data_IF_588426631408
#
_entry.id   IF_588426631408
#
_cell.length_a   1.000
_cell.length_b   1.000
_cell.length_c   1.000
_cell.angle_alpha   90.00
_cell.angle_beta   90.00
_cell.angle_gamma   90.00
#
_symmetry.space_group_name_H-M   'P 1'
#
loop_
_entity.id
_entity.type
_entity.pdbx_description
1 polymer ?
#
# COMPACT_ATOMS: atom_id res chain seq x y z
N UNK A 1 -11.61 8.57 35.75
CA UNK A 1 -11.03 8.58 34.79
C UNK A 1 -10.85 9.33 33.98
N UNK A 2 -9.66 9.02 33.39
CA UNK A 2 -9.08 10.10 32.11
C UNK A 2 -9.94 10.29 30.78
N UNK A 3 -10.87 11.06 30.93
CA UNK A 3 -11.79 11.65 29.95
C UNK A 3 -11.38 11.22 28.19
N UNK A 4 -11.06 9.77 27.56
CA UNK A 4 -10.85 10.01 26.83
C UNK A 4 -11.45 10.32 25.69
N UNK A 5 -10.93 11.62 25.26
CA UNK A 5 -12.07 12.51 24.01
C UNK A 5 -12.05 11.82 22.56
N UNK A 6 -11.16 10.40 22.33
CA UNK A 6 -11.43 10.23 20.78
C UNK A 6 -11.41 8.37 21.33
N UNK A 7 -11.96 7.84 20.16
CA UNK A 7 -11.72 6.55 20.06
C UNK A 7 -9.98 6.12 19.45
N UNK A 8 -9.71 4.75 20.21
CA UNK A 8 -8.62 4.42 20.15
C UNK A 8 -8.24 3.66 18.71
N UNK A 9 -7.84 4.73 17.72
CA UNK A 9 -7.68 3.68 16.27
C UNK A 9 -6.06 3.93 15.98
N UNK A 10 -5.48 2.66 15.64
CA UNK A 10 -4.55 2.19 14.67
C UNK A 10 -4.12 3.05 14.10
N UNK A 11 -2.76 4.13 13.99
CA UNK A 11 -2.28 5.51 13.26
C UNK A 11 -1.58 4.10 11.93
N UNK A 12 -1.54 4.40 10.94
CA UNK A 12 -0.71 4.10 9.84
C UNK A 12 0.38 5.00 9.70
N UNK A 13 1.58 4.37 9.66
CA UNK A 13 2.91 4.61 9.35
C UNK A 13 2.78 5.58 8.23
N UNK A 14 2.42 6.79 8.22
CA UNK A 14 2.67 7.82 6.90
C UNK A 14 4.01 8.69 7.35
N UNK A 15 4.23 8.97 6.09
CA UNK A 15 5.15 10.73 5.93
C UNK A 15 4.26 11.75 5.71
N UNK A 16 5.43 12.70 5.49
CA UNK A 16 4.24 13.93 5.50
C UNK A 16 3.33 13.65 4.30
N UNK A 17 3.55 13.54 2.64
CA UNK A 17 2.91 12.89 1.29
C UNK A 17 2.68 11.45 1.18
N UNK A 18 3.42 10.18 2.13
CA UNK A 18 3.29 9.14 1.60
C UNK A 18 3.81 8.36 2.50
N UNK A 19 4.07 7.09 2.43
CA UNK A 19 3.95 5.78 3.32
C UNK A 19 6.11 5.67 3.00
N UNK A 20 6.40 5.93 1.60
CA UNK A 20 7.61 6.26 1.54
C UNK A 20 7.82 7.29 0.70
N UNK A 21 8.85 8.07 1.23
CA UNK A 21 9.01 9.85 0.34
C UNK A 21 10.33 10.08 0.87
N UNK A 22 10.88 10.78 -0.42
CA UNK A 22 12.87 11.56 0.39
C UNK A 22 12.18 12.77 -0.69
N UNK A 23 12.80 14.07 0.95
CA UNK A 23 13.17 15.03 0.10
C UNK A 23 14.98 15.46 -0.39
N UNK A 24 14.82 15.50 -1.69
CA UNK A 24 16.15 15.99 -2.07
C UNK A 24 16.56 17.35 -1.91
N UNK A 25 17.58 17.37 -0.86
CA UNK A 25 18.02 18.86 -0.06
C UNK A 25 19.46 19.37 -0.37
N UNK A 26 20.04 20.30 0.28
CA UNK A 26 20.75 21.04 -0.34
C UNK A 26 22.08 20.88 -1.69
N UNK A 27 20.87 20.99 -2.36
CA UNK A 27 21.69 21.75 -4.17
C UNK A 27 20.48 22.65 -4.51
N UNK A 28 20.67 22.66 -5.89
CA UNK A 28 19.51 23.75 -6.48
C UNK A 28 18.55 23.03 -6.87
N UNK A 29 17.29 23.67 -7.08
CA UNK A 29 15.81 23.03 -7.40
C UNK A 29 16.40 22.74 -8.95
N UNK A 30 16.75 23.31 -9.82
CA UNK A 30 17.13 22.85 -11.25
C UNK A 30 17.73 21.34 -11.08
N UNK A 31 18.83 21.12 -10.10
CA UNK A 31 19.23 20.12 -9.88
C UNK A 31 18.71 18.58 -9.41
N UNK A 32 17.41 19.65 -8.55
CA UNK A 32 16.49 18.52 -8.29
C UNK A 32 15.60 17.75 -9.29
N UNK A 33 15.20 18.38 -9.96
CA UNK A 33 14.09 18.25 -10.83
C UNK A 33 14.78 17.23 -11.77
N UNK A 34 16.08 17.80 -12.21
CA UNK A 34 16.89 17.12 -13.20
C UNK A 34 16.89 15.89 -13.05
N UNK A 35 17.40 15.28 -11.71
CA UNK A 35 17.55 13.96 -10.84
C UNK A 35 16.14 13.42 -10.58
N UNK A 36 15.16 14.13 -10.62
CA UNK A 36 13.68 13.19 -10.22
C UNK A 36 13.32 13.39 -11.24
N UNK A 37 13.45 13.79 -12.42
CA UNK A 37 13.19 13.15 -13.59
C UNK A 37 14.11 12.20 -14.02
N UNK A 38 15.24 11.72 -13.98
CA UNK A 38 16.06 10.92 -14.21
C UNK A 38 15.92 9.63 -13.67
N UNK A 39 15.55 10.25 -11.90
CA UNK A 39 14.96 8.43 -11.48
C UNK A 39 13.89 8.36 -11.61
N UNK A 40 12.91 9.30 -12.04
CA UNK A 40 11.97 8.74 -12.57
C UNK A 40 11.56 7.71 -13.97
N UNK A 41 12.41 7.80 -14.81
CA UNK A 41 12.74 7.27 -16.00
C UNK A 41 12.83 5.68 -15.86
N UNK A 42 13.81 5.65 -14.82
CA UNK A 42 14.05 3.88 -14.21
C UNK A 42 13.18 3.39 -13.23
N UNK A 43 12.13 4.19 -12.69
CA UNK A 43 11.59 4.10 -11.43
C UNK A 43 10.23 3.45 -11.93
N UNK A 44 9.68 4.33 -12.87
CA UNK A 44 8.25 3.97 -13.11
C UNK A 44 7.84 3.08 -14.07
N UNK A 45 8.32 2.48 -14.85
CA UNK A 45 7.89 1.00 -14.85
C UNK A 45 7.76 -0.01 -13.64
N UNK A 46 7.95 -0.10 -12.63
CA UNK A 46 7.39 -1.00 -11.76
C UNK A 46 6.93 -0.24 -10.75
N UNK A 47 7.13 0.75 -10.46
CA UNK A 47 6.90 1.64 -8.99
C UNK A 47 5.72 2.90 -9.59
N UNK A 48 5.02 3.07 -8.47
CA UNK A 48 4.18 4.31 -9.26
C UNK A 48 4.58 5.53 -8.20
N UNK A 49 4.73 6.61 -8.86
CA UNK A 49 5.59 7.55 -8.39
C UNK A 49 5.14 8.83 -8.17
N UNK A 50 5.27 9.53 -7.09
CA UNK A 50 4.47 10.93 -7.30
C UNK A 50 5.78 12.02 -6.91
N UNK A 51 6.07 13.14 -7.34
CA UNK A 51 6.82 14.15 -7.05
C UNK A 51 6.16 15.45 -7.01
N UNK A 52 6.54 15.96 -5.70
CA UNK A 52 6.21 17.42 -5.40
C UNK A 52 7.24 18.33 -5.48
N UNK A 53 6.86 19.41 -5.91
CA UNK A 53 7.68 20.53 -6.40
C UNK A 53 6.83 21.81 -5.92
N UNK A 54 7.55 23.18 -5.64
CA UNK A 54 6.67 24.34 -6.21
C UNK A 54 7.70 25.62 -6.95
N UNK A 55 7.10 25.68 -7.88
CA UNK A 55 6.92 26.32 -9.18
C UNK A 55 7.43 27.76 -8.44
N UNK A 56 8.25 28.39 -8.83
CA UNK A 56 8.70 29.98 -8.42
C UNK A 56 9.08 30.60 -9.96
N UNK A 57 8.98 30.25 -11.04
CA UNK A 57 8.97 30.89 -12.41
C UNK A 57 8.34 31.64 -12.66
N UNK A 58 7.89 32.95 -12.31
CA UNK A 58 7.33 33.99 -12.84
C UNK A 58 5.32 34.27 -12.74
N UNK A 59 5.33 34.97 -12.15
CA UNK A 59 3.79 35.51 -12.45
C UNK A 59 3.92 36.43 -13.23
N UNK A 60 4.79 36.24 -14.16
CA UNK A 60 4.24 36.78 -15.98
C UNK A 60 3.38 36.59 -16.88
N UNK A 61 2.69 35.21 -16.49
CA UNK A 61 1.34 34.67 -16.88
C UNK A 61 0.44 35.42 -16.17
N UNK A 62 -0.31 36.44 -16.73
CA UNK A 62 -1.31 37.23 -16.23
C UNK A 62 -2.03 36.12 -15.27
N UNK A 63 -2.38 37.89 -14.59
CA UNK A 63 -2.82 37.14 -13.30
C UNK A 63 -4.04 35.99 -13.01
N UNK A 64 -3.77 34.57 -12.98
CA UNK A 64 -5.34 33.91 -13.74
C UNK A 64 -5.85 34.06 -12.10
N UNK A 65 -7.07 34.56 -12.26
CA UNK A 65 -7.68 34.98 -11.59
C UNK A 65 -9.12 33.58 -11.30
N UNK A 66 -8.37 32.11 -11.09
CA UNK A 66 -9.29 31.56 -10.91
C UNK A 66 -10.61 31.80 -10.03
N UNK A 67 -11.68 31.85 -10.98
CA UNK A 67 -12.98 31.76 -10.42
C UNK A 67 -13.23 30.82 -10.22
N UNK A 68 -13.09 29.68 -10.48
CA UNK A 68 -13.90 28.21 -9.76
C UNK A 68 -12.70 27.77 -8.74
N UNK A 69 -13.19 27.63 -7.52
CA UNK A 69 -12.70 27.22 -6.14
C UNK A 69 -11.98 25.48 -6.73
N UNK A 70 -12.43 24.72 -7.80
CA UNK A 70 -11.60 23.65 -8.58
C UNK A 70 -12.23 23.74 -10.09
N UNK A 71 -10.78 23.58 -10.54
CA UNK A 71 -11.02 23.53 -12.45
C UNK A 71 -10.25 22.29 -13.13
N UNK A 72 -11.05 21.38 -13.39
CA UNK A 72 -10.67 20.20 -13.90
C UNK A 72 -10.68 20.26 -15.62
N UNK A 73 -9.11 19.60 -15.85
CA UNK A 73 -8.91 20.03 -17.51
C UNK A 73 -8.98 18.69 -17.85
N UNK A 74 -8.96 18.03 -18.92
CA UNK A 74 -8.59 16.92 -19.65
C UNK A 74 -7.54 17.46 -20.85
N UNK A 75 -6.85 16.95 -20.56
CA UNK A 75 -5.89 17.45 -21.72
C UNK A 75 -5.08 16.02 -22.37
N UNK A 76 -4.31 15.91 -23.68
CA UNK A 76 -3.85 14.94 -24.15
C UNK A 76 -2.41 14.55 -23.50
N UNK A 77 -3.33 13.32 -23.01
CA UNK A 77 -1.43 12.47 -22.17
C UNK A 77 -2.19 12.47 -21.06
N UNK A 78 -2.54 13.80 -20.69
CA UNK A 78 -2.65 13.66 -18.88
C UNK A 78 -3.82 14.78 -18.39
N UNK A 79 -4.53 14.56 -17.28
CA UNK A 79 -5.31 15.45 -16.37
C UNK A 79 -4.97 16.51 -15.49
N UNK A 80 -5.74 17.10 -15.11
CA UNK A 80 -5.37 18.46 -14.28
C UNK A 80 -6.35 18.93 -13.49
N UNK A 81 -6.15 19.36 -12.29
CA UNK A 81 -6.90 19.46 -11.34
C UNK A 81 -6.03 21.30 -10.62
N UNK A 82 -6.71 22.28 -10.57
CA UNK A 82 -6.32 23.03 -10.24
C UNK A 82 -6.74 23.41 -9.31
N UNK A 83 -6.88 23.98 -7.76
CA UNK A 83 -7.52 24.52 -6.68
C UNK A 83 -7.41 26.09 -6.60
N UNK A 84 -7.53 26.72 -5.61
CA UNK A 84 -8.00 28.02 -5.60
C UNK A 84 -7.01 28.03 -4.40
N UNK A 85 -7.59 27.06 -3.45
CA UNK A 85 -6.90 26.78 -1.89
C UNK A 85 -6.14 25.60 -1.88
N UNK A 86 -4.94 26.18 -1.38
CA UNK A 86 -4.00 25.19 -0.82
C UNK A 86 -4.28 23.77 -0.48
N UNK A 87 -4.56 22.56 -0.76
CA UNK A 87 -4.79 21.89 0.06
C UNK A 87 -4.08 21.39 1.71
N UNK A 88 -5.14 21.00 2.51
CA UNK A 88 -3.78 20.69 3.57
C UNK A 88 -3.33 19.34 3.29
N UNK A 89 -2.46 18.96 4.72
CA UNK A 89 -2.01 17.85 4.88
C UNK A 89 -2.66 16.39 4.52
N UNK A 90 -4.13 16.03 4.88
CA UNK A 90 -4.68 15.33 4.59
C UNK A 90 -5.29 14.94 3.44
N UNK A 91 -5.64 16.30 2.30
CA UNK A 91 -5.76 15.67 1.47
C UNK A 91 -4.91 15.60 0.60
N UNK A 92 -3.44 15.77 0.62
CA UNK A 92 -2.45 15.74 0.12
C UNK A 92 -2.14 14.00 0.21
N UNK A 93 -2.25 13.81 1.47
CA UNK A 93 -1.53 12.12 1.34
C UNK A 93 -2.77 11.37 0.78
N UNK A 94 -3.95 12.11 1.21
CA UNK A 94 -5.58 10.93 0.48
C UNK A 94 -5.01 11.28 -1.10
N UNK A 95 -4.69 12.31 -1.67
CA UNK A 95 -3.63 12.35 -3.78
C UNK A 95 -3.05 11.01 -3.78
N UNK A 96 -1.57 11.24 -2.68
CA UNK A 96 -0.65 10.51 -2.76
C UNK A 96 -0.68 9.41 -2.30
N UNK A 97 -2.24 8.68 -1.93
CA UNK A 97 -2.08 7.21 -1.33
C UNK A 97 -2.13 6.29 -1.95
N UNK A 98 -2.09 6.64 -3.54
CA UNK A 98 -1.59 4.87 -4.33
C UNK A 98 -0.07 4.94 -4.50
N UNK A 99 0.52 5.99 -4.35
CA UNK A 99 1.93 6.33 -4.91
C UNK A 99 2.98 5.23 -3.79
N UNK A 100 3.58 4.57 -4.44
CA UNK A 100 4.65 4.02 -4.04
C UNK A 100 5.89 4.80 -3.34
N UNK A 101 6.24 5.50 -3.69
CA UNK A 101 7.49 6.61 -3.78
C UNK A 101 6.83 7.91 -3.81
N UNK A 102 7.21 9.34 -3.27
CA UNK A 102 7.19 10.22 -3.87
C UNK A 102 8.46 11.06 -3.49
N UNK A 103 8.96 11.34 -4.51
CA UNK A 103 10.04 12.32 -4.30
C UNK A 103 9.63 13.75 -3.98
N UNK A 104 10.27 14.38 -3.46
CA UNK A 104 9.96 15.98 -2.68
C UNK A 104 10.81 16.72 -3.48
N UNK A 105 10.80 17.89 -3.62
CA UNK A 105 12.07 19.40 -3.77
C UNK A 105 12.11 19.77 -2.31
N UNK A 106 13.11 19.47 -1.38
CA UNK A 106 13.39 19.57 0.15
C UNK A 106 13.32 21.10 -0.12
N UNK A 107 13.95 21.86 -0.86
CA UNK A 107 13.72 23.79 -0.83
C UNK A 107 12.92 24.22 -0.55
N UNK A 108 11.71 23.55 -0.65
CA UNK A 108 10.21 24.10 -0.59
C UNK A 108 9.79 23.50 0.55
N UNK A 109 9.77 21.62 0.28
CA UNK A 109 8.59 21.14 1.09
C UNK A 109 9.41 20.09 2.51
N UNK A 110 8.70 19.55 3.07
CA UNK A 110 9.41 18.94 4.11
C UNK A 110 8.60 17.22 3.70
N UNK A 111 9.22 16.33 3.99
CA UNK A 111 9.32 15.18 3.63
C UNK A 111 10.11 14.36 5.37
N UNK A 112 9.72 12.73 5.66
CA UNK A 112 9.91 12.39 6.66
C UNK A 112 11.70 12.19 6.95
N UNK A 113 11.74 11.27 5.09
CA UNK A 113 13.21 11.44 5.10
C UNK A 113 14.31 11.87 3.76
N UNK A 114 15.34 12.02 4.07
CA UNK A 114 15.89 13.21 2.88
C UNK A 114 17.18 12.06 2.33
N UNK A 115 17.35 13.28 1.04
CA UNK A 115 18.57 12.59 0.37
C UNK A 115 19.26 13.91 0.21
N UNK A 116 20.54 14.30 0.88
CA UNK A 116 21.15 15.22 1.23
C UNK A 116 22.26 15.53 -0.01
N UNK A 117 22.25 16.23 -0.88
CA UNK A 117 22.98 16.90 -1.61
C UNK A 117 24.19 17.74 -1.14
N UNK A 118 25.80 17.73 -1.44
CA UNK A 118 26.67 18.42 -0.84
C UNK A 118 27.15 19.61 -1.45
N UNK A 119 25.98 20.08 -2.30
CA UNK A 119 26.54 21.54 -2.68
C UNK A 119 26.91 22.64 -1.90
N UNK A 120 27.92 23.39 -2.07
CA UNK A 120 28.53 24.54 -1.20
C UNK A 120 27.55 25.95 -1.56
N UNK A 121 26.61 25.77 -2.61
CA UNK A 121 25.99 26.78 -3.22
C UNK A 121 25.21 26.62 -2.21
N UNK A 122 24.60 26.03 -1.68
CA UNK A 122 23.91 25.58 -0.60
C UNK A 122 23.48 25.77 0.46
N UNK A 123 25.05 25.73 1.40
CA UNK A 123 25.40 25.65 2.64
C UNK A 123 24.52 26.53 3.73
N UNK A 124 24.64 28.11 3.38
CA UNK A 124 24.46 28.74 3.93
C UNK A 124 22.51 29.26 4.19
N UNK A 125 22.34 28.29 3.11
CA UNK A 125 20.87 28.14 2.98
C UNK A 125 19.99 26.60 3.90
N UNK A 126 20.77 25.65 4.23
CA UNK A 126 21.10 24.72 4.99
C UNK A 126 20.97 25.08 6.10
N UNK A 127 22.38 25.61 6.75
CA UNK A 127 22.92 25.59 7.57
C UNK A 127 21.60 26.36 8.98
N UNK A 128 20.95 27.13 8.41
CA UNK A 128 19.24 27.69 8.88
C UNK A 128 18.23 26.89 8.12
N UNK A 129 17.94 25.57 7.88
CA UNK A 129 16.96 24.81 8.05
C UNK A 129 17.42 23.53 8.61
N UNK A 130 18.32 23.14 9.37
CA UNK A 130 18.82 22.30 9.96
C UNK A 130 18.03 21.15 10.78
N UNK A 131 16.44 22.08 11.34
CA UNK A 131 15.39 21.13 11.70
C UNK A 131 15.06 20.14 10.70
N UNK A 132 14.74 20.31 9.29
CA UNK A 132 14.65 19.60 8.02
C UNK A 132 15.20 18.59 7.98
N UNK A 133 16.26 18.38 8.44
CA UNK A 133 17.92 17.41 8.54
C UNK A 133 17.18 16.21 9.46
N UNK A 134 16.01 15.40 9.32
CA UNK A 134 15.99 14.43 10.47
C UNK A 134 16.30 13.23 10.20
N UNK A 135 16.17 12.32 8.84
CA UNK A 135 16.71 10.96 8.74
C UNK A 135 16.74 11.40 7.54
N UNK A 136 18.52 12.02 7.23
CA UNK A 136 19.35 11.85 5.87
C UNK A 136 19.83 10.39 5.94
N UNK A 137 19.27 9.40 4.57
CA UNK A 137 19.50 8.31 4.34
C UNK A 137 19.98 7.71 3.57
N UNK A 138 20.83 9.28 2.48
CA UNK A 138 22.15 9.01 1.44
C UNK A 138 22.50 10.08 0.98
N UNK A 139 23.57 10.77 0.95
CA UNK A 139 24.24 11.68 0.88
C UNK A 139 24.68 11.62 -0.46
N UNK A 140 24.91 12.87 -1.78
CA UNK A 140 24.86 13.02 -2.86
C UNK A 140 25.95 13.89 -3.25
N UNK A 141 27.33 13.84 -4.00
CA UNK A 141 27.84 14.03 -4.71
C UNK A 141 28.15 14.52 -6.10
N UNK A 142 29.16 15.37 -6.26
CA UNK A 142 29.14 15.10 -8.09
C UNK A 142 30.33 15.43 -8.78
N UNK A 143 31.31 14.19 -9.20
CA UNK A 143 32.70 14.65 -9.26
C UNK A 143 32.89 15.34 -10.21
N UNK A 144 32.11 16.15 -11.35
CA UNK A 144 32.29 16.86 -12.58
C UNK A 144 31.67 18.74 -11.80
N UNK A 145 31.65 18.90 -10.41
CA UNK A 145 31.57 20.00 -10.58
C UNK A 145 31.89 20.62 -9.14
N UNK A 146 32.93 21.42 -9.23
CA UNK A 146 33.37 21.65 -8.01
C UNK A 146 32.80 22.10 -6.87
N UNK A 147 31.76 22.73 -7.11
CA UNK A 147 31.14 22.87 -5.75
C UNK A 147 30.47 21.93 -4.97
N UNK A 148 30.04 20.81 -5.55
CA UNK A 148 29.81 19.22 -4.62
C UNK A 148 31.06 19.25 -3.90
N UNK A 149 31.08 19.04 -2.67
CA UNK A 149 32.08 18.56 -1.54
C UNK A 149 32.07 17.12 -1.31
N UNK A 150 33.44 16.52 -1.24
CA UNK A 150 33.17 14.87 -1.11
C UNK A 150 33.10 14.94 0.45
N UNK A 151 32.71 13.73 0.90
CA UNK A 151 32.39 13.17 2.67
C UNK A 151 33.43 14.02 3.37
N UNK A 152 34.70 14.46 2.88
CA UNK A 152 35.83 14.54 3.39
C UNK A 152 35.91 16.13 3.58
N UNK A 153 35.09 16.78 3.05
CA UNK A 153 34.52 17.92 3.24
C UNK A 153 33.47 18.37 3.80
N UNK A 154 32.50 17.83 4.24
CA UNK A 154 31.67 18.19 4.83
C UNK A 154 32.02 18.84 6.07
N UNK A 155 31.23 20.44 6.06
CA UNK A 155 31.60 21.75 6.92
C UNK A 155 30.79 21.64 8.76
N UNK A 156 31.19 21.44 9.43
CA UNK A 156 31.44 21.28 11.05
C UNK A 156 29.71 21.43 11.72
N UNK A 157 29.26 21.81 10.83
CA UNK A 157 28.03 22.41 11.15
C UNK A 157 26.74 21.25 11.10
N UNK A 158 27.42 20.54 9.86
CA UNK A 158 26.58 19.08 9.51
C UNK A 158 26.97 18.59 10.66
N UNK A 159 28.22 18.14 10.44
CA UNK A 159 28.45 16.99 11.17
C UNK A 159 28.45 16.99 12.34
N UNK A 160 28.09 18.08 13.15
CA UNK A 160 27.68 18.31 14.13
C UNK A 160 26.08 17.95 14.02
N UNK A 161 25.13 18.49 13.44
CA UNK A 161 24.28 18.00 13.23
C UNK A 161 23.41 16.37 12.78
N UNK A 162 24.44 16.00 12.28
CA UNK A 162 24.48 14.35 11.69
C UNK A 162 25.88 13.53 12.35
N UNK A 163 26.02 13.21 13.18
CA UNK A 163 26.54 12.59 14.41
C UNK A 163 26.84 11.49 13.38
N UNK A 164 26.46 10.21 12.53
CA UNK A 164 26.93 9.39 12.19
C UNK A 164 26.99 9.49 10.50
N UNK A 165 26.86 11.14 9.95
CA UNK A 165 27.56 10.95 8.39
C UNK A 165 28.51 10.12 8.28
N UNK A 166 29.14 9.57 8.55
CA UNK A 166 29.71 8.72 8.43
C UNK A 166 29.49 7.37 7.70
N UNK A 167 28.61 6.72 8.39
CA UNK A 167 27.72 5.41 8.05
C UNK A 167 26.46 5.78 7.18
N UNK A 168 26.24 6.85 6.91
CA UNK A 168 25.62 7.59 5.63
C UNK A 168 25.81 6.90 4.58
N UNK A 169 25.26 6.27 3.19
CA UNK A 169 25.94 5.97 1.98
C UNK A 169 26.43 7.16 0.93
N UNK A 170 27.37 7.13 0.11
CA UNK A 170 27.62 8.25 -0.82
C UNK A 170 27.45 7.92 -2.03
N UNK A 171 26.63 8.69 -2.84
CA UNK A 171 27.31 8.09 -4.49
C UNK A 171 27.06 9.49 -5.13
N UNK A 172 27.65 9.35 -5.85
CA UNK A 172 27.75 10.47 -7.21
C UNK A 172 26.55 10.61 -7.69
N UNK A 173 25.71 11.69 -7.88
CA UNK A 173 24.30 12.04 -8.46
C UNK A 173 24.35 11.83 -9.98
N UNK A 174 25.09 11.76 -10.28
CA UNK A 174 25.38 11.14 -12.00
C UNK A 174 25.38 9.35 -11.80
N UNK A 175 25.23 8.63 -10.90
CA UNK A 175 25.17 7.26 -10.64
C UNK A 175 23.88 7.19 -10.96
N UNK A 176 23.13 7.36 -11.64
CA UNK A 176 21.32 7.00 -11.22
C UNK A 176 20.84 5.88 -11.18
N UNK A 177 21.85 4.65 -11.57
CA UNK A 177 21.71 3.20 -11.47
C UNK A 177 21.60 2.98 -9.71
N UNK A 178 22.74 3.08 -9.24
CA UNK A 178 22.96 3.20 -7.85
C UNK A 178 21.98 3.79 -7.11
N UNK A 179 21.10 5.16 -7.66
CA UNK A 179 20.78 5.90 -6.92
C UNK A 179 19.09 5.14 -6.76
N UNK A 180 18.89 4.79 -7.98
CA UNK A 180 17.49 4.06 -8.26
C UNK A 180 17.86 2.62 -7.22
N UNK A 181 19.27 1.58 -7.34
CA UNK A 181 18.85 0.42 -6.47
C UNK A 181 18.71 0.90 -5.42
N UNK A 182 19.30 2.10 -4.52
CA UNK A 182 19.12 2.29 -3.43
C UNK A 182 17.82 2.39 -2.79
N UNK A 183 17.17 3.64 -3.73
CA UNK A 183 15.50 3.48 -3.47
C UNK A 183 14.79 2.48 -3.53
N UNK A 184 15.04 1.85 -4.32
CA UNK A 184 13.70 0.15 -4.75
C UNK A 184 14.35 -0.39 -3.48
N UNK A 185 15.58 -0.50 -2.47
CA UNK A 185 15.63 -1.60 -1.90
C UNK A 185 15.33 -0.96 -0.40
N UNK A 186 14.76 0.42 -0.24
CA UNK A 186 14.38 0.99 1.01
C UNK A 186 12.89 1.87 1.13
N UNK A 187 12.02 0.74 -0.39
CA UNK A 187 10.52 1.09 -0.61
C UNK A 187 10.57 0.10 0.59
N UNK A 188 9.48 0.46 1.50
CA UNK A 188 9.08 -0.65 2.42
C UNK A 188 7.73 -1.62 1.73
N UNK A 189 8.02 -2.65 1.52
CA UNK A 189 7.20 -3.95 1.50
C UNK A 189 6.42 -4.06 2.81
N UNK A 190 4.94 -3.80 2.48
CA UNK A 190 4.25 -3.99 3.78
C UNK A 190 4.02 -5.41 3.90
N UNK A 191 4.60 -6.29 5.17
CA UNK A 191 4.52 -7.25 5.46
C UNK A 191 2.50 -8.12 5.40
N UNK A 192 2.70 -9.63 5.01
CA UNK A 192 1.37 -10.08 4.81
C UNK A 192 0.89 -10.37 5.82
N UNK A 193 -0.15 -10.42 6.05
CA UNK A 193 -1.04 -11.04 7.22
C UNK A 193 -2.47 -12.32 6.27
N UNK A 194 -2.86 -13.10 6.99
CA UNK A 194 -4.05 -13.62 6.80
C UNK A 194 -5.66 -13.41 7.61
N UNK A 195 -6.44 -13.08 6.60
CA UNK A 195 -7.74 -13.30 6.85
C UNK A 195 -8.72 -13.84 6.65
N UNK A 196 -9.01 -14.95 7.25
CA UNK A 196 -10.27 -16.02 7.07
C UNK A 196 -11.32 -15.42 7.35
N UNK A 197 -12.37 -15.27 6.21
CA UNK A 197 -14.03 -15.34 6.29
C UNK A 197 -14.43 -16.40 7.23
N UNK A 198 -14.86 -16.50 8.48
CA UNK A 198 -15.41 -17.26 8.53
C UNK A 198 -16.71 -16.90 9.48
N UNK A 199 -16.95 -15.68 9.54
CA UNK A 199 -18.34 -15.07 9.80
C UNK A 199 -19.63 -14.78 9.04
N UNK A 200 -20.51 -14.47 9.47
CA UNK A 200 -21.79 -14.04 8.56
C UNK A 200 -23.07 -15.04 8.99
N UNK A 201 -24.25 -14.41 8.40
CA UNK A 201 -25.57 -15.09 8.25
C UNK A 201 -24.89 -16.06 7.77
N UNK A 202 -25.66 -17.51 8.13
CA UNK A 202 -25.39 -18.87 7.30
C UNK A 202 -26.84 -19.07 6.94
N UNK A 203 -27.38 -17.99 6.31
CA UNK A 203 -28.75 -18.27 5.71
C UNK A 203 -29.08 -19.49 4.31
N UNK A 204 -28.31 -19.37 3.77
CA UNK A 204 -28.14 -20.30 2.93
C UNK A 204 -27.86 -21.61 2.94
N UNK A 205 -27.24 -22.03 3.34
CA UNK A 205 -26.74 -23.66 4.05
C UNK A 205 -27.51 -24.20 4.82
N UNK A 206 -28.51 -23.55 6.07
CA UNK A 206 -29.06 -23.98 7.06
C UNK A 206 -28.25 -24.30 8.45
N UNK A 207 -27.04 -24.71 7.87
CA UNK A 207 -25.23 -24.78 8.89
C UNK A 207 -24.92 -24.03 8.86
N UNK A 208 -23.98 -24.01 9.92
CA UNK A 208 -23.09 -23.00 10.19
C UNK A 208 -21.95 -23.19 8.79
N UNK A 209 -21.98 -22.34 8.13
CA UNK A 209 -20.65 -22.61 7.20
C UNK A 209 -19.67 -22.92 7.84
N UNK A 210 -19.18 -22.52 8.62
CA UNK A 210 -17.72 -22.51 9.08
C UNK A 210 -17.71 -23.52 9.60
N UNK A 211 -18.70 -24.55 10.32
CA UNK A 211 -18.60 -25.94 10.71
C UNK A 211 -17.87 -27.02 9.43
N UNK A 212 -18.30 -26.55 8.41
CA UNK A 212 -17.92 -27.52 7.49
C UNK A 212 -16.65 -28.38 7.21
N UNK A 213 -16.56 -29.74 6.83
CA UNK A 213 -15.14 -30.07 7.03
C UNK A 213 -14.98 -30.77 5.80
N UNK A 214 -14.21 -30.47 4.87
CA UNK A 214 -13.91 -31.39 3.37
C UNK A 214 -12.20 -31.46 3.63
N UNK A 215 -11.69 -31.52 4.77
CA UNK A 215 -10.25 -31.93 4.82
C UNK A 215 -10.02 -32.91 6.78
N UNK A 216 -11.12 -33.30 6.45
CA UNK A 216 -11.42 -33.80 8.37
C UNK A 216 -11.14 -32.71 9.33
N UNK A 217 -11.06 -31.71 8.67
CA UNK A 217 -11.65 -30.79 10.00
C UNK A 217 -12.17 -29.44 9.38
N UNK A 218 -12.98 -28.65 10.38
CA UNK A 218 -13.33 -27.12 9.91
C UNK A 218 -12.63 -26.78 8.94
N UNK A 219 -13.19 -26.48 7.41
CA UNK A 219 -12.12 -25.17 6.56
C UNK A 219 -11.48 -24.24 7.04
N UNK A 220 -11.69 -23.59 7.95
CA UNK A 220 -11.33 -22.83 8.64
C UNK A 220 -9.72 -22.68 9.00
N UNK A 221 -10.01 -23.94 9.93
CA UNK A 221 -8.79 -24.41 10.44
C UNK A 221 -7.88 -24.90 9.27
N UNK A 222 -8.23 -25.82 8.40
CA UNK A 222 -7.12 -25.98 6.94
C UNK A 222 -6.71 -24.76 6.44
N UNK A 223 -7.11 -23.94 6.41
CA UNK A 223 -6.98 -22.43 5.75
C UNK A 223 -5.61 -21.75 7.11
N UNK A 224 -6.18 -21.76 7.87
CA UNK A 224 -5.13 -21.32 9.34
C UNK A 224 -3.61 -22.10 9.40
N UNK A 225 -4.00 -23.47 9.11
CA UNK A 225 -2.90 -24.44 9.53
C UNK A 225 -1.81 -23.99 7.85
N UNK A 226 -2.87 -23.39 6.53
CA UNK A 226 -1.65 -23.68 5.88
C UNK A 226 -0.90 -22.71 5.79
N UNK A 227 -2.17 -21.03 5.89
CA UNK A 227 -1.42 -19.89 6.24
C UNK A 227 0.12 -20.40 6.99
N UNK A 228 -0.25 -20.40 8.21
CA UNK A 228 0.74 -20.46 9.15
C UNK A 228 1.77 -21.59 8.77
N UNK A 229 1.77 -22.53 8.70
CA UNK A 229 3.01 -23.12 7.93
C UNK A 229 3.93 -22.74 6.60
N UNK A 230 3.08 -21.31 6.49
CA UNK A 230 3.87 -20.68 5.55
C UNK A 230 4.37 -19.22 5.69
N UNK A 231 4.41 -19.31 7.13
CA UNK A 231 5.14 -17.98 7.96
C UNK A 231 3.99 -17.11 8.28
N UNK A 232 2.70 -17.18 7.66
CA UNK A 232 2.26 -15.82 7.62
C UNK A 232 1.58 -15.83 8.84
N UNK A 233 1.08 -14.85 9.18
CA UNK A 233 0.36 -14.10 10.58
C UNK A 233 -1.19 -14.42 10.84
N UNK A 234 -2.20 -15.25 10.82
CA UNK A 234 -3.82 -15.35 10.57
C UNK A 234 -4.68 -15.04 11.65
N UNK A 235 -5.60 -14.66 11.12
CA UNK A 235 -6.72 -14.02 11.92
C UNK A 235 -7.95 -14.51 11.06
N UNK A 236 -8.97 -14.22 12.44
CA UNK A 236 -10.47 -15.19 12.15
C UNK A 236 -11.31 -13.59 11.60
N UNK A 237 -11.72 -13.39 10.89
CA UNK A 237 -12.81 -12.41 10.40
C UNK A 237 -14.14 -13.09 11.52
N UNK A 238 -15.15 -12.55 12.51
CA UNK A 238 -16.36 -13.18 13.08
C UNK A 238 -17.29 -11.91 13.27
N UNK A 239 -18.34 -12.48 13.61
CA UNK A 239 -19.16 -11.18 14.38
C UNK A 239 -18.48 -11.09 15.96
N UNK A 240 -18.57 -9.83 16.73
CA UNK A 240 -18.17 -10.13 18.12
C UNK A 240 -18.73 -11.34 18.72
N UNK A 241 -20.05 -11.47 19.01
CA UNK A 241 -21.21 -13.01 19.45
C UNK A 241 -20.37 -14.07 18.88
N UNK A 242 -19.60 -14.51 17.98
CA UNK A 242 -18.98 -15.90 17.51
C UNK A 242 -18.20 -15.77 18.22
N UNK A 243 -17.15 -14.68 18.33
CA UNK A 243 -15.66 -14.40 18.86
C UNK A 243 -15.37 -16.21 19.66
N UNK A 244 -16.27 -16.39 20.83
CA UNK A 244 -15.46 -17.81 21.85
C UNK A 244 -15.42 -18.88 21.13
N UNK A 245 -16.31 -18.83 19.79
CA UNK A 245 -16.08 -20.21 18.72
C UNK A 245 -14.99 -20.47 17.82
N UNK A 246 -14.01 -19.36 18.29
CA UNK A 246 -13.02 -19.67 17.93
C UNK A 246 -11.41 -19.27 18.45
N UNK A 247 -12.18 -19.90 19.91
CA UNK A 247 -11.46 -19.56 20.45
C UNK A 247 -9.60 -19.70 20.79
N UNK A 248 -9.42 -21.19 20.05
CA UNK A 248 -8.30 -21.41 19.72
C UNK A 248 -7.25 -19.95 18.33
N UNK A 249 -7.75 -19.00 17.67
CA UNK A 249 -7.60 -18.29 16.71
C UNK A 249 -7.55 -17.00 17.20
N UNK A 250 -6.41 -16.23 16.27
CA UNK A 250 -6.60 -14.63 16.95
C UNK A 250 -8.14 -14.11 15.71
N UNK A 251 -8.83 -13.24 16.64
CA UNK A 251 -10.06 -12.94 16.09
C UNK A 251 -9.56 -10.98 15.93
N UNK A 252 -10.01 -11.02 14.30
CA UNK A 252 -10.43 -9.80 14.45
C UNK A 252 -12.12 -10.07 14.16
N UNK A 253 -12.79 -9.40 15.42
CA UNK A 253 -14.13 -8.96 15.00
C UNK A 253 -14.65 -7.56 14.09
N UNK A 254 -15.25 -7.66 13.40
CA UNK A 254 -16.18 -7.05 12.52
C UNK A 254 -16.55 -5.76 13.38
N UNK A 255 -16.23 -4.56 13.17
CA UNK A 255 -16.84 -3.26 13.52
C UNK A 255 -17.24 -2.19 12.38
N UNK A 256 -17.41 -3.07 11.22
CA UNK A 256 -18.23 -2.54 9.91
C UNK A 256 -19.41 -3.44 9.96
N UNK A 257 -20.06 -3.39 10.72
CA UNK A 257 -21.31 -4.49 10.58
C UNK A 257 -22.02 -4.68 8.97
N UNK A 258 -22.76 -5.90 9.03
CA UNK A 258 -23.52 -5.63 7.48
C UNK A 258 -23.20 -5.29 6.16
N UNK A 259 -21.55 -4.90 6.36
CA UNK A 259 -21.21 -4.94 4.93
C UNK A 259 -20.66 -6.30 4.28
N UNK A 260 -21.13 -7.01 5.19
CA UNK A 260 -20.69 -8.81 4.46
C UNK A 260 -18.92 -8.73 4.57
N UNK A 261 -18.05 -8.97 2.62
CA UNK A 261 -16.69 -9.49 3.04
C UNK A 261 -15.81 -7.79 3.24
N UNK A 262 -16.43 -6.66 2.46
CA UNK A 262 -16.07 -5.58 2.88
C UNK A 262 -15.94 -5.11 4.12
N UNK A 263 -16.78 -5.41 4.98
CA UNK A 263 -16.80 -4.80 6.08
C UNK A 263 -15.94 -6.04 7.03
N UNK A 264 -15.01 -7.19 6.76
CA UNK A 264 -13.92 -7.75 7.34
C UNK A 264 -12.90 -7.25 6.79
N UNK A 265 -12.61 -6.72 5.81
CA UNK A 265 -11.44 -6.35 4.69
C UNK A 265 -11.38 -5.10 5.65
N UNK A 266 -11.91 -3.96 5.76
CA UNK A 266 -12.03 -2.82 6.27
C UNK A 266 -12.14 -2.82 7.95
N UNK A 267 -12.47 -4.02 8.90
CA UNK A 267 -11.97 -4.43 10.12
C UNK A 267 -10.32 -4.71 10.01
N UNK A 268 -9.98 -5.38 9.47
CA UNK A 268 -8.53 -6.09 9.46
C UNK A 268 -7.53 -4.71 9.05
N UNK A 269 -7.93 -3.66 8.09
CA UNK A 269 -7.11 -2.77 7.78
C UNK A 269 -7.40 -1.94 9.20
N UNK A 270 -8.44 -1.55 9.93
CA UNK A 270 -8.56 -0.98 10.99
C UNK A 270 -7.36 -1.21 12.10
N UNK A 271 -7.73 -2.85 12.07
CA UNK A 271 -6.60 -3.44 13.07
C UNK A 271 -5.31 -2.72 12.71
N UNK A 272 -4.75 -3.72 11.60
CA UNK A 272 -3.92 -2.91 11.19
C UNK A 272 -3.25 -2.49 9.77
N UNK A 273 -3.26 -0.85 9.68
CA UNK A 273 -3.30 -0.46 8.79
C UNK A 273 -2.16 -0.45 7.99
N UNK A 274 -1.31 -0.87 8.18
CA UNK A 274 0.16 -0.84 7.68
C UNK A 274 0.48 -2.49 7.08
N UNK A 275 -0.43 -3.62 7.35
CA UNK A 275 -0.37 -4.59 6.41
C UNK A 275 -1.27 -4.64 5.05
N UNK A 276 -0.74 -5.65 4.64
CA UNK A 276 -1.24 -6.69 3.53
C UNK A 276 -1.89 -7.53 3.94
N UNK A 277 -3.54 -7.64 3.67
CA UNK A 277 -4.18 -8.62 4.01
C UNK A 277 -4.92 -9.54 3.05
N UNK A 278 -4.50 -11.06 3.12
CA UNK A 278 -4.63 -11.81 2.02
C UNK A 278 -5.71 -12.83 2.69
N UNK A 279 -7.01 -12.17 2.05
CA UNK A 279 -8.25 -12.37 2.31
C UNK A 279 -8.85 -14.06 1.63
N UNK A 280 -9.14 -15.16 2.37
CA UNK A 280 -9.19 -16.34 1.95
C UNK A 280 -10.75 -16.49 2.91
N UNK A 281 -11.80 -16.56 1.64
CA UNK A 281 -13.49 -17.01 2.21
C UNK A 281 -13.17 -18.96 1.98
N UNK A 282 -13.97 -19.25 3.42
CA UNK A 282 -14.07 -20.54 3.36
C UNK A 282 -15.11 -21.96 2.39
N UNK A 283 -15.53 -20.91 1.40
CA UNK A 283 -15.80 -21.60 0.32
C UNK A 283 -15.65 -22.38 -0.82
N UNK A 284 -14.25 -22.21 -0.47
CA UNK A 284 -13.25 -22.87 -1.57
C UNK A 284 -12.48 -23.96 -0.95
N UNK A 285 -13.50 -25.49 -1.22
CA UNK A 285 -12.50 -26.32 -0.39
C UNK A 285 -11.65 -26.78 -1.02
N UNK A 286 -11.44 -26.91 -2.45
CA UNK A 286 -10.18 -26.58 -2.99
C UNK A 286 -8.87 -26.44 -3.12
N UNK A 287 -9.46 -25.25 -2.74
CA UNK A 287 -7.98 -24.05 -2.48
C UNK A 287 -6.38 -24.77 -1.45
N UNK A 288 -5.53 -24.96 -2.18
CA UNK A 288 -4.54 -25.74 -1.91
C UNK A 288 -3.39 -25.02 -1.48
N UNK A 289 -2.27 -25.78 -1.10
CA UNK A 289 -1.27 -24.62 -0.54
C UNK A 289 -0.26 -24.57 -1.90
N UNK A 290 0.05 -25.01 -3.17
CA UNK A 290 0.52 -24.49 -4.81
C UNK A 290 -0.33 -23.45 -5.28
N UNK A 291 -1.33 -23.10 -5.35
CA UNK A 291 -2.71 -21.71 -5.35
C UNK A 291 -1.87 -20.80 -4.57
N UNK A 292 -2.45 -21.12 -3.65
CA UNK A 292 -1.29 -20.31 -1.99
C UNK A 292 -0.40 -19.64 -2.09
N UNK A 293 0.74 -20.31 -2.44
CA UNK A 293 1.94 -20.41 -3.01
C UNK A 293 2.06 -19.05 -3.89
N UNK A 294 1.23 -19.78 -5.38
CA UNK A 294 1.67 -19.26 -6.16
C UNK A 294 0.78 -17.78 -5.96
N UNK A 295 0.10 -17.71 -5.35
CA UNK A 295 0.03 -15.93 -5.63
C UNK A 295 0.36 -15.37 -4.45
N UNK A 296 1.27 -15.49 -3.74
CA UNK A 296 2.11 -15.29 -2.71
C UNK A 296 2.99 -14.66 -3.48
N UNK A 297 3.95 -15.87 -4.03
CA UNK A 297 4.78 -15.36 -5.12
C UNK A 297 5.34 -14.54 -6.46
N UNK A 298 3.53 -13.86 -6.78
CA UNK A 298 3.14 -13.25 -7.59
C UNK A 298 2.13 -11.88 -6.90
N UNK A 299 2.59 -11.85 -5.80
CA UNK A 299 2.02 -10.26 -5.16
C UNK A 299 2.54 -9.23 -5.99
N UNK A 300 2.27 -8.44 -5.93
CA UNK A 300 2.32 -7.37 -6.78
C UNK A 300 2.07 -5.92 -5.68
N UNK A 301 3.13 -5.53 -4.77
CA UNK A 301 2.93 -4.37 -3.75
C UNK A 301 2.69 -3.10 -4.58
N UNK A 302 3.10 -2.89 -5.60
CA UNK A 302 2.52 -1.18 -6.44
C UNK A 302 1.09 -1.54 -6.72
N UNK A 303 0.21 -2.54 -7.05
CA UNK A 303 -1.20 -2.74 -7.05
C UNK A 303 -1.79 -2.54 -5.54
N UNK A 304 -3.66 -2.34 -5.83
CA UNK A 304 -4.38 -2.04 -4.93
C UNK A 304 -4.14 -3.50 -3.95
N UNK A 305 -4.24 -4.63 -5.18
CA UNK A 305 -4.56 -6.01 -4.74
C UNK A 305 -3.97 -6.35 -5.84
N UNK A 306 -3.75 -7.72 -5.03
CA UNK A 306 -3.07 -9.15 -6.43
C UNK A 306 -4.43 -10.41 -6.09
N UNK A 307 -5.02 -10.48 -6.94
CA UNK A 307 -6.12 -10.87 -6.97
C UNK A 307 -6.39 -12.19 -8.24
N UNK A 308 -6.70 -13.29 -8.03
CA UNK A 308 -7.05 -14.50 -9.20
C UNK A 308 -8.19 -14.07 -9.56
N UNK A 309 -7.74 -14.32 -11.11
CA UNK A 309 -9.33 -14.60 -12.31
C UNK A 309 -10.07 -15.40 -11.97
N UNK A 310 -11.72 -15.15 -11.73
CA UNK A 310 -13.01 -16.36 -11.70
C UNK A 310 -12.87 -16.85 -13.06
N UNK A 311 -12.35 -18.44 -13.01
CA UNK A 311 -12.30 -19.34 -13.85
C UNK A 311 -13.99 -19.35 -14.78
N UNK A 312 -15.09 -19.77 -14.14
CA UNK A 312 -16.19 -19.61 -14.52
C UNK A 312 -17.16 -18.39 -15.05
N UNK A 313 -16.84 -17.43 -15.13
CA UNK A 313 -17.22 -16.04 -15.04
C UNK A 313 -16.96 -15.63 -16.40
N UNK A 314 -17.90 -15.76 -17.97
CA UNK A 314 -17.45 -15.62 -19.18
C UNK A 314 -17.18 -13.74 -19.36
N UNK A 315 -17.07 -12.69 -18.48
CA UNK A 315 -15.91 -11.88 -18.11
C UNK A 315 -14.61 -12.11 -17.46
N UNK A 316 -14.08 -13.30 -16.60
CA UNK A 316 -13.20 -12.97 -16.35
C UNK A 316 -12.86 -12.10 -15.00
N UNK A 317 -14.19 -11.88 -14.25
CA UNK A 317 -13.57 -11.20 -13.24
C UNK A 317 -12.72 -11.47 -12.02
N UNK A 318 -12.11 -10.55 -10.99
CA UNK A 318 -11.43 -10.90 -9.59
C UNK A 318 -12.14 -11.38 -9.08
N UNK A 319 -11.74 -12.38 -8.52
CA UNK A 319 -11.79 -13.08 -6.93
C UNK A 319 -11.48 -12.09 -5.78
N UNK A 320 -12.15 -11.31 -5.13
CA UNK A 320 -11.98 -10.84 -4.04
C UNK A 320 -11.82 -11.25 -2.81
N UNK A 321 -12.42 -12.45 -2.51
CA UNK A 321 -12.12 -13.06 -1.27
C UNK A 321 -10.85 -14.62 -1.69
N UNK A 322 -10.35 -14.29 -2.91
CA UNK A 322 -8.73 -15.23 -2.84
C UNK A 322 -7.65 -13.98 -2.92
N UNK A 323 -7.54 -12.89 -2.31
CA UNK A 323 -6.81 -11.69 -2.86
C UNK A 323 -5.82 -11.42 -1.82
N UNK A 324 -4.87 -10.57 -2.41
CA UNK A 324 -4.13 -10.13 -1.36
C UNK A 324 -4.92 -8.48 -1.52
N UNK A 325 -4.61 -7.78 -0.56
CA UNK A 325 -4.95 -6.33 -0.85
C UNK A 325 -3.99 -5.60 0.44
N UNK A 326 -3.05 -4.56 -0.20
CA UNK A 326 -2.29 -3.58 -0.26
C UNK A 326 -3.00 -2.38 1.10
N UNK A 327 -2.33 -2.06 2.18
CA UNK A 327 -2.35 -0.63 2.86
C UNK A 327 -3.23 -0.03 2.05
N UNK A 328 -2.73 0.78 0.81
CA UNK A 328 -3.01 1.19 0.00
C UNK A 328 -4.67 1.41 -0.17
N UNK A 329 -5.21 0.09 -0.48
CA UNK A 329 -6.45 -0.12 -0.49
C UNK A 329 -7.60 -0.14 0.17
N UNK A 330 -7.18 0.48 1.58
CA UNK A 330 -8.20 0.82 2.72
C UNK A 330 -8.72 2.03 2.32
N UNK A 331 -8.14 2.59 1.96
CA UNK A 331 -8.71 4.12 1.31
C UNK A 331 -9.47 4.19 0.22
N UNK A 332 -9.22 3.34 -0.69
CA UNK A 332 -9.94 3.17 -1.96
C UNK A 332 -11.23 2.42 -1.37
N UNK A 333 -11.32 1.34 -0.92
CA UNK A 333 -12.52 0.84 -0.20
C UNK A 333 -13.28 1.93 0.64
N UNK A 334 -12.71 2.20 1.71
CA UNK A 334 -13.45 3.43 2.24
C UNK A 334 -14.17 4.64 1.41
N UNK A 335 -13.72 4.79 -0.23
CA UNK A 335 -13.88 6.00 -1.03
C UNK A 335 -15.41 5.40 -2.12
N UNK A 336 -15.49 3.71 -2.06
CA UNK A 336 -16.60 3.07 -2.36
C UNK A 336 -17.28 3.20 -1.72
N UNK A 337 -17.31 3.01 -0.39
CA UNK A 337 -18.49 2.77 0.75
C UNK A 337 -18.75 3.73 1.02
N UNK A 338 -18.25 5.24 0.92
CA UNK A 338 -18.77 6.42 1.09
C UNK A 338 -19.49 7.07 -0.29
N UNK A 339 -19.53 6.17 -1.29
CA UNK A 339 -20.43 5.82 -2.30
C UNK A 339 -21.94 5.29 -2.74
N UNK A 340 -21.53 4.23 -1.45
CA UNK A 340 -22.46 3.41 -0.93
C UNK A 340 -22.59 2.15 -1.74
N UNK A 341 -21.11 1.59 -2.47
CA UNK A 341 -20.21 0.53 -3.04
C UNK A 341 -19.92 -0.46 -1.71
N UNK A 342 -20.53 -1.55 -1.32
CA UNK A 342 -20.11 -2.10 -0.33
C UNK A 342 -19.11 -3.91 -0.92
N UNK A 343 -19.54 -3.62 -2.41
CA UNK A 343 -18.85 -5.18 -2.72
C UNK A 343 -17.69 -5.14 -3.12
N UNK A 344 -16.36 -5.53 -2.59
CA UNK A 344 -14.94 -5.58 -2.72
C UNK A 344 -14.80 -6.19 -4.32
N UNK A 345 -15.90 -6.81 -5.29
CA UNK A 345 -15.34 -6.91 -6.42
C UNK A 345 -15.29 -5.91 -7.13
N UNK A 346 -16.19 -4.95 -7.07
CA UNK A 346 -16.69 -3.54 -7.72
C UNK A 346 -15.15 -2.98 -7.70
N UNK A 347 -15.04 -2.62 -6.51
CA UNK A 347 -13.31 -2.23 -5.85
C UNK A 347 -12.82 -2.88 -6.90
N UNK A 348 -11.98 -3.82 -6.26
CA UNK A 348 -11.05 -4.76 -7.50
C UNK A 348 -10.92 -4.25 -9.10
N UNK A 349 -12.36 -4.26 -9.79
CA UNK A 349 -12.79 -3.71 -10.85
C UNK A 349 -12.17 -2.39 -11.65
N UNK A 350 -12.52 -1.78 -10.54
CA UNK A 350 -12.13 -0.15 -10.70
C UNK A 350 -10.94 0.20 -9.90
N UNK A 351 -10.50 -0.62 -9.63
CA UNK A 351 -8.37 -0.24 -9.05
C UNK A 351 -7.73 -0.81 -10.25
N UNK A 352 -6.54 -0.05 -9.58
CA UNK A 352 -5.41 -0.66 -10.56
C UNK A 352 -4.95 -1.82 -9.74
N UNK A 353 -5.18 -3.38 -10.02
CA UNK A 353 -4.95 -4.54 -9.54
C UNK A 353 -3.71 -5.01 -10.41
N UNK A 354 -3.25 -6.41 -9.59
CA UNK A 354 -2.40 -7.53 -10.32
C UNK A 354 -3.77 -8.57 -10.56
N UNK A 355 -3.56 -9.28 -11.70
CA UNK A 355 -4.86 -10.29 -12.23
C UNK A 355 -4.05 -11.34 -12.45
N UNK A 356 -4.55 -12.49 -11.99
CA UNK A 356 -3.39 -13.87 -11.81
C UNK A 356 -4.47 -15.05 -12.63
N UNK A 357 -3.84 -15.47 -13.53
CA UNK A 357 -4.79 -16.69 -13.91
C UNK A 357 -3.97 -18.28 -13.03
N UNK A 358 -5.13 -18.87 -12.18
CA UNK A 358 -5.02 -19.77 -11.75
C UNK A 358 -4.03 -20.94 -12.22
N UNK A 359 -2.80 -21.65 -11.92
CA UNK A 359 -2.75 -22.81 -12.43
C UNK A 359 -3.59 -23.99 -12.52
N UNK A 360 -3.96 -24.43 -11.48
CA UNK A 360 -5.47 -25.54 -11.83
C UNK A 360 -6.69 -24.26 -11.54
N UNK A 361 -7.73 -23.86 -11.82
CA UNK A 361 -8.68 -23.11 -12.25
C UNK A 361 -9.57 -23.59 -11.72
N UNK A 362 -9.71 -25.16 -11.00
CA UNK A 362 -10.76 -25.77 -10.19
C UNK A 362 -9.96 -25.80 -8.41
N UNK A 363 -9.61 -25.03 -8.01
CA UNK A 363 -9.27 -24.52 -7.01
C UNK A 363 -9.67 -23.80 -6.73
N UNK A 364 -10.12 -22.95 -7.55
CA UNK A 364 -10.80 -21.92 -7.28
C UNK A 364 -12.58 -22.10 -7.35
N UNK A 365 -13.17 -23.21 -7.27
CA UNK A 365 -14.23 -23.63 -7.34
C UNK A 365 -14.97 -23.27 -5.92
N UNK A 366 -16.31 -22.57 -5.76
CA UNK A 366 -16.98 -22.05 -4.82
C UNK A 366 -17.50 -23.46 -4.61
N UNK A 367 -18.40 -23.16 -3.24
CA UNK A 367 -19.08 -24.52 -2.66
C UNK A 367 -20.19 -23.55 -1.83
N UNK A 368 -21.45 -22.83 -2.89
CA UNK A 368 -22.22 -22.28 -1.78
C UNK A 368 -23.67 -22.60 -1.49
N UNK A 369 -23.76 -23.96 -2.34
CA UNK A 369 -24.77 -24.58 -1.51
C UNK A 369 -24.43 -26.27 -1.27
N UNK A 370 -25.70 -26.82 -0.21
CA UNK A 370 -25.35 -28.64 -0.07
C UNK A 370 -25.45 -29.32 -1.13
N UNK A 371 -25.64 -28.88 -2.65
CA UNK A 371 -25.90 -29.77 -3.35
C UNK A 371 -24.46 -29.89 -3.75
N UNK A 372 -23.62 -28.24 -3.90
CA UNK A 372 -22.60 -28.07 -4.31
C UNK A 372 -21.39 -28.77 -3.93
N UNK A 373 -21.83 -28.41 -2.44
CA UNK A 373 -20.41 -29.24 -1.48
C UNK A 373 -20.34 -31.28 -1.67
N UNK A 374 -21.76 -31.42 -2.24
CA UNK A 374 -22.07 -32.71 -1.94
C UNK A 374 -21.05 -33.29 -3.70
N UNK A 375 -21.58 -33.06 -4.33
CA UNK A 375 -20.57 -33.30 -5.89
C UNK A 375 -19.05 -32.69 -5.02
N UNK A 376 -18.70 -31.73 -4.78
CA UNK A 376 -17.61 -31.78 -4.63
C UNK A 376 -16.54 -32.57 -3.81
N UNK A 377 -17.45 -32.98 -2.76
CA UNK A 377 -16.92 -33.80 -1.79
C UNK A 377 -16.69 -35.76 -2.34
N UNK A 378 -17.45 -35.68 -2.77
CA UNK A 378 -17.83 -37.07 -4.28
C UNK A 378 -16.92 -37.35 -5.15
N UNK A 379 -16.87 -35.96 -5.75
CA UNK A 379 -15.66 -35.50 -6.94
C UNK A 379 -13.97 -35.79 -6.13
N UNK A 380 -14.08 -35.12 -5.13
CA UNK A 380 -12.02 -35.01 -4.80
C UNK A 380 -11.96 -35.35 -3.48
N UNK A 381 -12.73 -35.82 -2.74
CA UNK A 381 -12.48 -36.46 -1.44
C UNK A 381 -12.87 -37.56 -0.79
N UNK A 382 -13.13 -38.80 -2.03
CA UNK A 382 -13.37 -39.87 -1.87
C UNK A 382 -13.61 -40.49 -0.69
N UNK A 383 -14.95 -39.87 -0.03
CA UNK A 383 -15.98 -40.68 0.81
C UNK A 383 -16.50 -41.88 0.60
N UNK A 384 -15.44 -42.61 0.81
CA UNK A 384 -15.31 -44.28 1.06
C UNK A 384 -15.42 -44.44 2.78
#
# INVERSE_FOLDING_TARGET
>A
MQHQKHSKLARPALGQWARTEWAILGTTCGNIQSLAQALSRHLSPKWQLGYADADHKGADEAEKTLLFAVNWLDKIGFHRLDFIETPNSWEQRFWMNEMDLVLVNGNHFEASRQILALDSRKFDSLSRKLNRLTQVDLLLTKSDDPNFVTPSGIPEFLKKHLPDWQNIPVLDIAEEEQIVSFLEKNIQIPPIKTLILAGGKSTRMGQDKFAIAYHNQPHWQFLKNMSEKNGVETFISCRAEQAERFAEAKIIADTFTDLGPMGAILSAFRHDPDAAWLVLACDLPLFDADTFQFLLKNRNPSAMATAFRQPSEEAGFPEPLVAIWEPKSYARLLQFLAQGVSCPRKVLINSNIHLLDATVPETLTNANTPEEKEIILEKYFDLR
#
